data_IF_068615223835
#
_entry.id   IF_068615223835
#
_cell.length_a   1.000
_cell.length_b   1.000
_cell.length_c   1.000
_cell.angle_alpha   90.00
_cell.angle_beta   90.00
_cell.angle_gamma   90.00
#
_symmetry.space_group_name_H-M   'P 1'
#
loop_
_entity.id
_entity.type
_entity.pdbx_description
1 polymer ?
#
# COMPACT_ATOMS: atom_id res chain seq x y z
N UNK A 1 -1.71 -16.47 41.41
CA UNK A 1 -2.20 -16.38 40.32
C UNK A 1 -1.10 -15.89 39.49
N UNK A 2 -0.47 -16.80 38.66
CA UNK A 2 0.84 -16.50 37.64
C UNK A 2 0.61 -16.25 36.27
N UNK A 3 1.06 -14.96 36.12
CA UNK A 3 0.50 -14.31 34.60
C UNK A 3 1.72 -15.12 33.50
N UNK A 4 1.20 -16.20 32.77
CA UNK A 4 2.16 -16.64 31.55
C UNK A 4 2.32 -15.44 30.59
N UNK A 5 3.66 -15.66 30.25
CA UNK A 5 4.06 -14.86 29.05
C UNK A 5 3.55 -15.24 27.80
N UNK A 6 3.40 -14.28 26.93
CA UNK A 6 3.12 -15.25 25.20
C UNK A 6 4.26 -15.78 25.05
N UNK A 7 3.91 -17.07 24.14
CA UNK A 7 4.98 -17.54 23.34
C UNK A 7 4.50 -17.10 21.90
N UNK A 8 5.71 -17.27 21.01
CA UNK A 8 6.31 -17.16 19.72
C UNK A 8 5.38 -18.11 18.87
N UNK A 9 4.84 -18.03 18.02
CA UNK A 9 4.03 -19.00 17.07
C UNK A 9 4.67 -18.44 16.11
N UNK A 10 5.72 -18.95 15.62
CA UNK A 10 6.34 -19.15 13.82
C UNK A 10 5.03 -19.99 12.84
N UNK A 11 4.97 -18.96 11.76
CA UNK A 11 3.74 -19.89 10.73
C UNK A 11 4.20 -21.27 10.41
N UNK A 12 2.80 -22.13 10.62
CA UNK A 12 3.20 -23.71 10.25
C UNK A 12 3.30 -23.95 8.45
N UNK A 13 4.32 -25.03 8.27
CA UNK A 13 5.22 -25.70 7.45
C UNK A 13 3.89 -26.25 6.38
N UNK A 14 3.41 -25.89 5.19
CA UNK A 14 2.73 -26.74 4.28
C UNK A 14 3.30 -27.62 3.65
N UNK A 15 3.40 -28.94 3.74
CA UNK A 15 4.00 -29.72 2.94
C UNK A 15 2.50 -30.10 1.58
N UNK A 16 3.16 -30.08 0.45
CA UNK A 16 2.08 -30.12 -0.97
C UNK A 16 2.19 -31.55 -0.94
N UNK A 17 0.58 -32.29 -1.29
CA UNK A 17 1.26 -33.52 -1.95
C UNK A 17 1.34 -33.49 -3.30
N UNK A 18 1.51 -34.53 -4.16
CA UNK A 18 1.64 -35.16 -5.35
C UNK A 18 0.32 -35.73 -5.78
N UNK A 19 -0.27 -35.16 -7.06
CA UNK A 19 -2.12 -36.03 -7.51
C UNK A 19 -1.43 -36.38 -8.69
N UNK A 20 -1.49 -37.59 -9.10
CA UNK A 20 -1.47 -38.44 -10.18
C UNK A 20 -2.54 -38.61 -10.82
N UNK A 21 -2.44 -39.67 -12.32
CA UNK A 21 -3.49 -39.53 -13.79
C UNK A 21 -5.19 -39.74 -13.35
N UNK A 22 -5.32 -39.30 -14.14
CA UNK A 22 -6.73 -40.22 -14.36
C UNK A 22 -8.22 -39.20 -15.19
N UNK A 23 -8.22 -39.44 -16.59
CA UNK A 23 -9.00 -39.47 -17.26
C UNK A 23 -10.45 -39.35 -16.55
N UNK A 24 -11.32 -38.72 -17.41
CA UNK A 24 -12.68 -38.82 -18.20
C UNK A 24 -13.34 -37.42 -18.70
N UNK A 25 -13.87 -37.55 -19.96
CA UNK A 25 -14.87 -36.63 -20.66
C UNK A 25 -16.30 -36.73 -20.01
N UNK A 26 -16.40 -35.37 -20.40
CA UNK A 26 -18.00 -35.20 -20.97
C UNK A 26 -18.72 -33.96 -21.05
N UNK A 27 -18.83 -33.57 -22.28
CA UNK A 27 -19.62 -32.51 -22.91
C UNK A 27 -20.65 -31.91 -22.42
N UNK A 28 -20.40 -29.98 -22.16
CA UNK A 28 -21.69 -29.64 -22.31
C UNK A 28 -21.75 -28.09 -22.96
N UNK A 29 -22.75 -27.95 -23.29
CA UNK A 29 -22.31 -26.92 -24.50
C UNK A 29 -22.25 -25.03 -24.21
N UNK A 30 -21.32 -24.24 -24.55
CA UNK A 30 -21.52 -23.07 -24.33
C UNK A 30 -20.16 -22.33 -25.78
N UNK A 31 -20.76 -21.76 -26.92
CA UNK A 31 -20.13 -21.39 -27.97
C UNK A 31 -18.92 -21.24 -27.81
N UNK A 32 -18.02 -22.49 -28.98
CA UNK A 32 -16.90 -21.96 -29.28
C UNK A 32 -16.48 -21.36 -30.15
N UNK A 33 -16.27 -20.14 -30.08
CA UNK A 33 -16.05 -19.00 -30.91
C UNK A 33 -14.60 -19.07 -31.25
N UNK A 34 -14.64 -20.08 -32.04
CA UNK A 34 -13.33 -20.20 -32.43
C UNK A 34 -13.21 -21.24 -33.17
N UNK A 35 -13.48 -21.82 -34.14
CA UNK A 35 -13.06 -22.90 -34.90
C UNK A 35 -11.74 -22.97 -35.37
N UNK A 36 -10.89 -23.71 -34.53
CA UNK A 36 -9.07 -23.97 -34.92
C UNK A 36 -9.45 -25.20 -35.97
N UNK A 37 -8.89 -24.84 -37.12
CA UNK A 37 -8.47 -25.67 -38.45
C UNK A 37 -7.14 -26.03 -38.78
N UNK A 38 -6.78 -27.20 -38.72
CA UNK A 38 -5.22 -27.41 -38.60
C UNK A 38 -4.48 -26.99 -40.10
N UNK A 39 -3.65 -26.28 -39.72
CA UNK A 39 -2.45 -25.96 -40.82
C UNK A 39 -0.98 -24.89 -40.24
N UNK A 40 -0.03 -25.38 -41.27
CA UNK A 40 0.93 -25.03 -40.18
C UNK A 40 1.70 -23.24 -40.27
N UNK A 41 0.37 -22.22 -40.27
CA UNK A 41 0.16 -21.16 -40.09
C UNK A 41 -0.62 -21.34 -38.77
N UNK A 42 -0.51 -20.49 -37.25
CA UNK A 42 -1.28 -20.43 -36.47
C UNK A 42 -1.98 -19.06 -36.53
N UNK A 43 -2.87 -18.80 -37.24
CA UNK A 43 -3.78 -17.92 -37.16
C UNK A 43 -4.45 -17.83 -35.97
N UNK A 44 -4.14 -17.18 -34.71
CA UNK A 44 -5.22 -16.58 -33.54
C UNK A 44 -5.50 -15.38 -34.14
N UNK A 45 -7.02 -15.56 -34.77
CA UNK A 45 -7.26 -13.67 -34.78
C UNK A 45 -8.11 -14.00 -33.25
N UNK A 46 -7.16 -13.39 -32.49
CA UNK A 46 -7.06 -12.30 -30.74
C UNK A 46 -8.14 -11.55 -31.31
N UNK A 47 -8.79 -11.17 -31.09
CA UNK A 47 -9.89 -9.53 -31.00
C UNK A 47 -9.25 -8.95 -30.68
N UNK A 48 -8.24 -8.13 -31.03
CA UNK A 48 -7.59 -6.78 -31.10
C UNK A 48 -8.61 -5.97 -29.92
N UNK A 49 -8.52 -5.83 -28.91
CA UNK A 49 -9.03 -4.60 -28.04
C UNK A 49 -8.56 -3.42 -28.34
N UNK A 50 -9.93 -2.92 -28.94
CA UNK A 50 -9.19 -1.08 -29.64
C UNK A 50 -8.54 -0.24 -28.66
N UNK A 51 -7.51 -0.34 -29.49
CA UNK A 51 -6.12 0.80 -28.86
C UNK A 51 -7.01 2.30 -28.86
N UNK A 52 -7.23 2.48 -27.39
CA UNK A 52 -7.78 3.31 -26.62
C UNK A 52 -6.94 4.77 -27.18
N UNK A 53 -7.35 5.66 -27.84
CA UNK A 53 -6.58 6.77 -28.27
C UNK A 53 -6.25 7.45 -27.51
N UNK A 54 -5.17 8.50 -27.88
CA UNK A 54 -4.37 9.51 -27.26
C UNK A 54 -5.62 10.47 -25.92
N UNK A 55 -6.79 10.29 -27.01
CA UNK A 55 -7.58 11.77 -26.51
C UNK A 55 -7.98 10.95 -25.64
N UNK A 56 -8.74 9.44 -25.55
CA UNK A 56 -9.33 8.94 -24.60
C UNK A 56 -8.75 8.92 -23.52
N UNK A 57 -7.29 8.33 -23.19
CA UNK A 57 -6.27 8.31 -22.59
C UNK A 57 -5.70 9.66 -21.64
N UNK A 58 -6.33 10.66 -22.13
CA UNK A 58 -5.92 12.12 -21.52
C UNK A 58 -7.15 12.28 -20.69
N UNK A 59 -8.58 11.82 -21.37
CA UNK A 59 -9.35 12.26 -20.89
C UNK A 59 -10.08 11.11 -20.00
N UNK A 60 -9.20 9.83 -19.63
CA UNK A 60 -9.58 9.09 -18.78
C UNK A 60 -8.81 9.09 -16.93
N UNK A 61 -10.13 8.90 -16.10
CA UNK A 61 -9.77 9.40 -14.77
C UNK A 61 -9.46 8.07 -13.95
N UNK A 62 -8.39 7.91 -14.42
CA UNK A 62 -7.77 6.08 -13.92
C UNK A 62 -6.88 6.56 -12.86
N UNK A 63 -6.60 5.29 -11.54
CA UNK A 63 -5.80 5.27 -11.05
C UNK A 63 -5.94 6.13 -9.78
N UNK A 64 -4.84 5.82 -8.73
CA UNK A 64 -4.88 6.60 -7.26
C UNK A 64 -3.86 7.98 -6.83
N UNK A 65 -3.40 8.60 -8.03
CA UNK A 65 -2.59 9.58 -8.11
C UNK A 65 -3.86 10.81 -8.06
N UNK A 66 -4.47 11.50 -6.92
CA UNK A 66 -5.48 12.33 -6.78
C UNK A 66 -4.66 14.08 -7.26
N UNK A 67 -3.68 14.09 -7.66
CA UNK A 67 -2.98 15.30 -7.30
C UNK A 67 -2.78 15.20 -9.55
N UNK A 68 -2.10 13.98 -9.66
CA UNK A 68 -2.67 14.45 -11.57
C UNK A 68 -4.06 14.28 -11.68
N UNK A 69 -4.88 13.77 -10.79
CA UNK A 69 -6.78 13.73 -11.45
C UNK A 69 -6.75 14.79 -11.74
N UNK A 70 -6.41 15.83 -10.33
CA UNK A 70 -6.62 16.92 -10.45
C UNK A 70 -6.56 17.76 -11.13
N UNK A 71 -5.08 17.54 -11.71
CA UNK A 71 -4.61 18.53 -13.13
C UNK A 71 -5.00 18.17 -14.27
N UNK A 72 -5.42 17.02 -14.43
CA UNK A 72 -6.27 16.47 -15.52
C UNK A 72 -7.96 17.39 -15.50
N UNK A 73 -8.58 17.49 -14.17
CA UNK A 73 -9.59 17.96 -14.43
C UNK A 73 -9.95 19.52 -14.81
N UNK A 74 -8.39 20.29 -14.18
CA UNK A 74 -8.48 21.79 -14.65
C UNK A 74 -7.94 21.84 -15.93
N UNK A 75 -7.25 21.03 -16.29
CA UNK A 75 -6.50 21.14 -18.30
C UNK A 75 -7.76 21.07 -18.67
N UNK A 76 -8.63 20.13 -18.17
CA UNK A 76 -9.98 19.88 -18.91
C UNK A 76 -10.90 21.24 -19.03
N UNK A 77 -11.44 21.54 -18.56
CA UNK A 77 -11.72 22.93 -18.07
C UNK A 77 -11.25 23.95 -18.88
N UNK A 78 -9.87 24.06 -18.60
CA UNK A 78 -9.20 24.96 -19.26
C UNK A 78 -9.65 24.71 -21.16
N UNK A 79 -9.36 23.40 -22.07
CA UNK A 79 -9.45 23.16 -23.12
C UNK A 79 -11.00 23.83 -23.30
N UNK A 80 -11.97 23.41 -22.62
CA UNK A 80 -13.69 23.89 -22.62
C UNK A 80 -13.47 25.09 -22.70
N UNK A 81 -12.55 26.09 -21.99
CA UNK A 81 -13.29 27.46 -21.96
C UNK A 81 -12.34 27.99 -23.27
N UNK A 82 -11.53 27.53 -23.96
CA UNK A 82 -10.55 27.89 -24.92
C UNK A 82 -11.27 27.28 -26.37
N UNK A 83 -12.35 26.47 -26.39
CA UNK A 83 -13.14 25.92 -27.48
C UNK A 83 -14.03 26.69 -27.50
N UNK A 84 -14.58 27.40 -26.15
CA UNK A 84 -15.62 27.95 -26.00
C UNK A 84 -15.72 29.74 -26.40
N UNK A 85 -14.53 29.80 -26.58
CA UNK A 85 -14.07 31.20 -27.02
C UNK A 85 -14.02 31.26 -28.14
N UNK A 86 -13.42 29.94 -29.37
CA UNK A 86 -13.32 29.95 -30.49
C UNK A 86 -14.87 29.76 -30.77
N UNK A 87 -15.42 28.91 -30.61
CA UNK A 87 -16.78 27.84 -31.45
C UNK A 87 -17.82 27.64 -30.31
N UNK A 88 -18.58 28.51 -29.89
CA UNK A 88 -19.74 27.81 -28.63
C UNK A 88 -20.39 26.97 -28.94
N UNK A 89 -20.90 26.83 -30.20
CA UNK A 89 -21.91 25.28 -30.64
C UNK A 89 -20.97 24.18 -30.83
N UNK A 90 -19.68 24.19 -30.84
CA UNK A 90 -18.63 22.82 -30.64
C UNK A 90 -18.51 22.88 -29.64
N UNK A 91 -18.43 23.93 -28.45
CA UNK A 91 -18.35 23.59 -26.88
C UNK A 91 -19.45 22.34 -26.24
N UNK A 92 -20.60 22.74 -26.55
CA UNK A 92 -21.58 22.86 -26.11
C UNK A 92 -22.01 21.34 -26.74
N UNK A 93 -21.51 20.93 -27.76
CA UNK A 93 -21.65 19.32 -28.14
C UNK A 93 -21.11 18.57 -27.30
N UNK A 94 -19.34 19.30 -26.90
CA UNK A 94 -18.46 18.43 -26.12
C UNK A 94 -18.88 18.11 -24.92
N UNK A 95 -19.10 19.16 -24.38
CA UNK A 95 -19.83 19.68 -22.97
C UNK A 95 -20.98 18.76 -22.98
N UNK A 96 -21.74 17.97 -23.84
CA UNK A 96 -22.63 17.34 -23.51
C UNK A 96 -22.42 15.55 -23.65
N UNK A 97 -21.59 15.37 -24.47
CA UNK A 97 -20.88 14.10 -24.82
C UNK A 97 -19.92 13.86 -23.44
N UNK A 98 -19.22 15.11 -23.15
CA UNK A 98 -18.46 15.05 -21.66
C UNK A 98 -19.61 14.72 -20.12
N UNK A 99 -20.88 15.29 -20.40
CA UNK A 99 -21.87 14.83 -19.56
C UNK A 99 -22.29 13.13 -19.09
N UNK A 100 -22.53 12.76 -20.62
CA UNK A 100 -23.19 11.70 -20.96
C UNK A 100 -22.06 10.57 -20.71
N UNK A 101 -20.62 10.73 -20.86
CA UNK A 101 -19.46 9.88 -20.23
C UNK A 101 -19.48 10.17 -19.10
N UNK A 102 -19.93 11.17 -17.46
CA UNK A 102 -19.23 11.22 -16.60
C UNK A 102 -21.04 10.17 -16.07
N UNK A 103 -21.97 10.39 -16.68
CA UNK A 103 -23.02 9.44 -16.16
C UNK A 103 -22.50 8.20 -16.07
N UNK A 104 -22.10 7.43 -17.52
CA UNK A 104 -21.62 6.15 -17.45
C UNK A 104 -20.41 6.18 -16.43
N UNK A 105 -19.39 6.85 -16.07
CA UNK A 105 -18.59 6.80 -15.33
C UNK A 105 -18.13 6.61 -13.64
N UNK A 106 -20.04 7.49 -13.70
CA UNK A 106 -20.25 7.17 -12.34
C UNK A 106 -20.97 5.92 -12.09
N UNK A 107 -21.53 4.93 -12.93
CA UNK A 107 -22.15 3.75 -12.58
C UNK A 107 -20.92 3.26 -12.81
N UNK A 108 -19.82 2.88 -13.23
CA UNK A 108 -18.57 1.96 -13.37
C UNK A 108 -17.58 2.69 -11.82
N UNK A 109 -17.99 3.96 -11.29
CA UNK A 109 -16.82 4.20 -10.03
C UNK A 109 -16.21 4.58 -10.13
N UNK A 110 -15.71 5.68 -11.49
CA UNK A 110 -14.84 6.57 -11.90
C UNK A 110 -14.87 7.91 -11.09
N UNK A 111 -13.64 8.11 -10.65
CA UNK A 111 -13.32 9.45 -9.83
C UNK A 111 -13.09 10.67 -10.67
N UNK A 112 -14.53 11.35 -11.27
CA UNK A 112 -14.19 12.42 -12.10
C UNK A 112 -14.40 13.89 -11.45
N UNK A 113 -14.82 14.17 -10.35
CA UNK A 113 -15.44 14.92 -9.10
C UNK A 113 -14.35 15.54 -8.34
N UNK A 114 -14.21 17.02 -8.62
CA UNK A 114 -12.94 17.62 -8.08
C UNK A 114 -12.94 18.13 -6.55
N UNK A 115 -14.01 18.16 -6.36
CA UNK A 115 -14.02 17.93 -4.70
C UNK A 115 -14.04 16.76 -3.84
N UNK A 116 -14.08 15.67 -4.53
CA UNK A 116 -13.97 14.17 -4.05
C UNK A 116 -12.52 13.76 -3.99
N UNK A 117 -11.95 14.53 -4.84
CA UNK A 117 -10.28 13.92 -5.60
C UNK A 117 -9.47 14.95 -4.78
N UNK A 118 -10.24 16.48 -4.06
CA UNK A 118 -9.59 17.27 -3.02
C UNK A 118 -9.64 16.41 -1.75
N UNK A 119 -10.61 16.00 -1.18
CA UNK A 119 -11.03 15.05 0.11
C UNK A 119 -10.12 14.31 0.04
N UNK A 120 -10.09 13.36 -1.00
CA UNK A 120 -9.27 12.12 -1.09
C UNK A 120 -7.47 12.24 -1.08
N UNK A 121 -7.00 13.54 -1.44
CA UNK A 121 -5.49 13.95 -1.18
C UNK A 121 -5.85 14.20 -0.24
N UNK A 122 -6.42 15.43 0.65
CA UNK A 122 -6.03 15.21 2.14
C UNK A 122 -6.57 13.86 3.00
N UNK A 123 -7.58 13.08 3.19
CA UNK A 123 -6.57 11.93 3.40
C UNK A 123 -5.44 10.85 3.15
N UNK A 124 -5.22 11.28 2.32
CA UNK A 124 -4.14 10.04 1.77
C UNK A 124 -2.99 11.28 2.60
N UNK A 125 -2.69 12.18 2.35
CA UNK A 125 -1.41 13.73 3.39
C UNK A 125 -1.98 12.56 5.06
N UNK A 126 -3.21 12.86 5.32
CA UNK A 126 -3.52 12.41 7.20
C UNK A 126 -3.20 10.82 7.08
N UNK A 127 -2.87 10.28 6.07
CA UNK A 127 -2.70 8.83 6.71
C UNK A 127 -0.88 8.74 6.59
N UNK A 128 -0.69 9.64 5.57
CA UNK A 128 1.07 9.46 5.81
C UNK A 128 1.52 10.11 6.78
N UNK A 129 0.86 11.17 7.28
CA UNK A 129 0.95 11.86 8.99
C UNK A 129 1.07 10.84 9.96
N UNK A 130 0.01 10.24 10.24
CA UNK A 130 -0.23 9.01 11.01
C UNK A 130 0.49 7.81 11.06
N UNK A 131 1.24 7.26 9.27
CA UNK A 131 2.01 6.22 9.46
C UNK A 131 3.67 6.53 9.84
N UNK A 132 3.38 8.34 9.61
CA UNK A 132 5.06 8.84 10.16
C UNK A 132 5.36 8.83 11.68
N UNK A 133 3.90 9.03 12.39
CA UNK A 133 4.24 9.49 14.06
C UNK A 133 4.05 7.45 14.53
N UNK A 134 3.33 7.05 14.02
CA UNK A 134 3.29 5.53 14.55
C UNK A 134 4.94 4.97 14.42
N UNK A 135 5.73 5.82 13.37
CA UNK A 135 7.27 5.04 12.91
C UNK A 135 7.93 5.60 14.35
N UNK A 136 7.69 6.85 13.90
CA UNK A 136 8.76 7.96 15.16
C UNK A 136 8.34 7.37 16.60
N UNK A 137 6.77 6.71 16.74
CA UNK A 137 6.56 5.92 18.29
C UNK A 137 7.55 4.96 18.35
N UNK A 138 7.79 4.11 17.45
CA UNK A 138 8.41 2.64 17.29
C UNK A 138 9.69 3.15 17.73
N UNK A 139 10.54 3.87 17.19
CA UNK A 139 11.90 4.14 16.94
C UNK A 139 11.70 4.90 18.57
N UNK A 140 11.27 5.75 18.99
CA UNK A 140 11.06 6.14 20.30
C UNK A 140 11.40 4.99 21.38
N UNK A 141 10.08 4.45 21.77
CA UNK A 141 10.27 3.45 22.34
C UNK A 141 11.07 2.08 22.09
N UNK A 142 11.95 1.84 21.22
CA UNK A 142 12.89 1.13 20.77
C UNK A 142 14.20 1.58 21.41
N UNK A 143 14.85 2.96 21.33
CA UNK A 143 15.86 3.70 21.95
C UNK A 143 15.30 3.93 23.75
N UNK A 144 14.42 3.84 23.92
CA UNK A 144 14.27 4.07 25.26
C UNK A 144 14.40 2.43 25.86
N UNK A 145 13.66 1.81 25.54
CA UNK A 145 14.10 0.28 25.66
C UNK A 145 15.61 -0.28 25.96
N UNK A 146 16.49 0.13 24.80
CA UNK A 146 18.02 0.03 24.25
C UNK A 146 18.55 1.02 25.99
N UNK A 147 18.28 2.09 25.95
CA UNK A 147 18.72 2.96 26.98
C UNK A 147 18.73 2.10 28.86
N UNK A 148 17.29 1.62 28.68
CA UNK A 148 16.51 1.12 29.88
C UNK A 148 17.63 0.12 30.08
N UNK A 149 17.87 -0.61 28.89
CA UNK A 149 18.62 -2.03 29.55
C UNK A 149 20.10 -1.64 29.87
N UNK A 150 20.39 -0.48 28.92
CA UNK A 150 22.00 0.00 28.76
C UNK A 150 22.44 0.53 30.55
N UNK A 151 21.54 1.23 31.14
CA UNK A 151 21.47 2.02 32.77
C UNK A 151 21.28 0.27 33.30
N UNK A 152 20.50 -0.74 33.15
CA UNK A 152 20.38 -1.31 34.16
C UNK A 152 22.05 -2.18 34.13
N UNK A 153 22.30 -2.66 32.85
CA UNK A 153 23.35 -3.01 33.17
C UNK A 153 25.01 -2.12 33.69
N UNK A 154 24.68 -1.22 33.00
CA UNK A 154 25.84 0.07 34.36
C UNK A 154 25.42 0.19 35.92
N UNK A 155 23.93 -0.14 36.03
CA UNK A 155 23.99 -0.11 37.62
C UNK A 155 24.34 -1.34 38.21
N UNK A 156 24.61 -2.37 37.49
CA UNK A 156 24.83 -3.62 37.54
C UNK A 156 26.10 -3.97 37.86
N UNK A 157 27.02 -3.83 36.79
CA UNK A 157 27.91 -3.53 37.05
C UNK A 157 28.93 -2.70 37.95
N UNK A 158 28.22 -1.17 37.95
CA UNK A 158 28.79 -0.40 39.41
C UNK A 158 28.81 -1.18 40.64
N UNK A 159 27.29 -1.51 40.72
CA UNK A 159 26.73 -2.49 42.31
C UNK A 159 28.13 -3.90 42.42
N UNK A 160 28.67 -4.22 41.67
CA UNK A 160 29.45 -5.60 41.60
C UNK A 160 30.51 -4.77 42.24
N UNK A 161 31.24 -3.73 41.48
CA UNK A 161 32.50 -2.88 41.49
C UNK A 161 32.44 -2.88 43.38
N UNK A 162 31.14 -1.89 43.72
CA UNK A 162 30.91 -1.37 44.92
C UNK A 162 31.02 -2.68 45.93
N UNK A 163 30.45 -4.33 45.65
CA UNK A 163 30.27 -5.29 46.97
C UNK A 163 31.73 -5.14 46.54
N UNK A 164 32.59 -5.46 45.69
CA UNK A 164 33.79 -5.86 45.83
C UNK A 164 35.01 -5.02 46.87
N UNK A 165 34.86 -3.64 46.52
CA UNK A 165 35.38 -3.08 47.27
C UNK A 165 35.13 -2.95 48.79
N UNK A 166 33.64 -2.93 49.24
CA UNK A 166 32.96 -3.21 50.56
C UNK A 166 33.58 -4.26 51.14
N UNK A 167 33.86 -5.48 50.16
CA UNK A 167 34.22 -6.57 50.78
C UNK A 167 35.89 -6.91 51.65
N UNK A 168 36.56 -6.31 50.32
CA UNK A 168 38.10 -5.28 50.73
C UNK A 168 37.79 -4.37 51.99
N UNK A 169 37.31 -3.43 51.74
CA UNK A 169 36.97 -2.90 53.33
C UNK A 169 37.00 -3.83 54.72
N UNK A 170 35.83 -4.48 54.39
CA UNK A 170 35.59 -4.94 55.82
C UNK A 170 36.59 -6.48 56.05
N UNK A 171 37.41 -6.85 55.03
CA UNK A 171 38.18 -7.89 55.20
C UNK A 171 39.52 -7.14 56.04
N UNK A 172 39.98 -5.57 55.15
CA UNK A 172 40.65 -4.75 56.07
C UNK A 172 40.33 -4.54 57.52
N UNK A 173 39.31 -4.13 58.03
CA UNK A 173 38.75 -3.55 59.18
C UNK A 173 38.99 -4.61 60.20
N UNK A 174 38.41 -6.17 59.70
CA UNK A 174 38.22 -7.14 60.39
C UNK A 174 40.05 -7.27 60.75
N UNK A 175 41.16 -7.07 60.13
CA UNK A 175 42.62 -7.12 60.08
C UNK A 175 43.20 -6.51 61.05
N UNK A 176 42.62 -5.10 61.36
CA UNK A 176 42.94 -4.07 62.42
C UNK A 176 43.53 -3.08 61.39
N UNK A 177 43.33 -2.89 60.24
CA UNK A 177 44.18 -2.72 59.16
C UNK A 177 43.48 -0.68 59.14
N UNK A 178 42.27 -0.74 59.30
CA UNK A 178 41.34 0.41 59.36
C UNK A 178 40.46 0.43 60.42
N UNK A 179 40.44 1.73 60.77
CA UNK A 179 39.35 1.53 61.63
C UNK A 179 38.41 1.75 61.49
#
# INVERSE_FOLDING_TARGET
MISRLPTDDGPPEVKRPKLDAGSNSIQDGKQRDAKLIFSKFDFIVRPEKPKETKKEKRDKFTGKDYKRLLEKAEKRDERLSEIRAKNPGKADKIENNIQWKKAMNRVEGNKDNPELLKKSLNKKEKLKEWRKKKWEKRVEHTKQMQARQQEKRRANIQARKDAVKKKKLQKARKKGRIL
#
